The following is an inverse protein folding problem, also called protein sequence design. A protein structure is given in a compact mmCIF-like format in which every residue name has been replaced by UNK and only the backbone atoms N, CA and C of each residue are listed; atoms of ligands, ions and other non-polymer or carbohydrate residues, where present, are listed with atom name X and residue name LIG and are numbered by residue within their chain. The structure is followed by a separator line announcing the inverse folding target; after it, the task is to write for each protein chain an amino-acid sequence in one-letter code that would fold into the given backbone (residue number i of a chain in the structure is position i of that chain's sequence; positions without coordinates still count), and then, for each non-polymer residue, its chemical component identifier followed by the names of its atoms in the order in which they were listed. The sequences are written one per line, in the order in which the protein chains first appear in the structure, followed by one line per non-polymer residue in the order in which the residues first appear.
data_IF_647437837712
#
_entry.id   IF_647437837712
#
_cell.length_a   1.000
_cell.length_b   1.000
_cell.length_c   1.000
_cell.angle_alpha   90.00
_cell.angle_beta   90.00
_cell.angle_gamma   90.00
#
_symmetry.space_group_name_H-M   'P 1'
#
loop_
_entity.id
_entity.type
_entity.pdbx_description
1 polymer ?
#
# COMPACT_ATOMS: atom_id res chain seq x y z
N UNK A 1 0.70 -17.25 -3.46
CA UNK A 1 0.14 -16.51 -5.06
C UNK A 1 0.43 -17.81 -5.97
N UNK A 2 -0.82 -18.17 -6.71
CA UNK A 2 -0.79 -19.02 -7.21
C UNK A 2 0.07 -19.03 -8.67
N UNK A 3 0.66 -20.37 -8.55
CA UNK A 3 2.22 -20.46 -9.50
C UNK A 3 1.76 -20.14 -10.68
N UNK A 4 0.29 -20.70 -11.51
CA UNK A 4 0.25 -19.70 -12.56
C UNK A 4 -1.03 -18.81 -12.90
N UNK A 5 -0.43 -17.31 -13.06
CA UNK A 5 -0.62 -16.14 -13.05
C UNK A 5 -1.43 -16.14 -14.53
N UNK A 6 -1.02 -16.88 -15.36
CA UNK A 6 -2.00 -16.70 -16.78
C UNK A 6 -3.53 -17.14 -16.41
N UNK A 7 -3.75 -18.45 -15.60
CA UNK A 7 -5.23 -18.71 -15.08
C UNK A 7 -5.46 -17.95 -13.55
N UNK A 8 -4.92 -17.66 -13.04
CA UNK A 8 -5.48 -17.13 -12.03
C UNK A 8 -7.00 -16.54 -12.40
N UNK A 9 -7.68 -16.57 -11.15
CA UNK A 9 -9.01 -15.60 -11.40
C UNK A 9 -8.83 -14.71 -10.29
N UNK A 10 -9.65 -13.58 -10.24
CA UNK A 10 -9.61 -12.95 -8.94
C UNK A 10 -10.57 -12.80 -7.72
N UNK A 11 -11.37 -13.91 -8.08
CA UNK A 11 -11.86 -15.11 -6.55
C UNK A 11 -10.25 -15.68 -6.37
N UNK A 12 -9.75 -16.85 -6.63
CA UNK A 12 -8.64 -17.46 -6.35
C UNK A 12 -7.18 -16.42 -5.60
N UNK A 13 -7.50 -15.47 -6.17
CA UNK A 13 -6.21 -15.04 -5.64
C UNK A 13 -6.62 -14.23 -4.30
N UNK A 14 -7.66 -13.41 -4.08
CA UNK A 14 -8.58 -13.38 -3.02
C UNK A 14 -8.95 -14.14 -2.32
N UNK A 15 -9.08 -15.14 -2.10
CA UNK A 15 -9.34 -16.52 -1.33
C UNK A 15 -7.92 -16.72 -0.58
N UNK A 16 -6.86 -16.90 -1.72
CA UNK A 16 -5.64 -17.16 -1.62
C UNK A 16 -4.98 -16.49 -0.34
N UNK A 17 -5.30 -14.73 -0.38
CA UNK A 17 -4.88 -13.59 0.48
C UNK A 17 -5.28 -13.81 1.69
N UNK A 18 -6.95 -14.35 1.90
CA UNK A 18 -7.32 -13.73 2.49
C UNK A 18 -7.45 -15.12 3.57
N UNK A 19 -7.30 -16.40 3.08
CA UNK A 19 -7.00 -17.85 3.73
C UNK A 19 -5.43 -17.58 4.00
N UNK A 20 -4.57 -17.16 3.94
CA UNK A 20 -3.17 -16.97 4.25
C UNK A 20 -3.02 -16.10 5.61
N UNK A 21 -4.24 -15.34 5.64
CA UNK A 21 -4.05 -14.34 6.99
C UNK A 21 -4.99 -15.00 7.90
N UNK A 22 -5.28 -15.97 8.03
CA UNK A 22 -6.38 -16.73 8.86
C UNK A 22 -7.91 -16.10 9.35
N UNK A 23 -7.93 -15.44 8.25
CA UNK A 23 -9.67 -14.62 7.98
C UNK A 23 -10.34 -15.64 8.10
N UNK A 24 -11.97 -15.22 8.78
CA UNK A 24 -12.97 -15.43 8.61
C UNK A 24 -13.62 -16.33 7.33
N UNK A 25 -13.68 -17.35 6.52
CA UNK A 25 -14.11 -17.75 5.31
C UNK A 25 -15.34 -17.14 4.92
N UNK A 26 -16.63 -17.24 6.03
CA UNK A 26 -17.46 -16.91 5.99
C UNK A 26 -17.89 -15.37 5.16
N UNK A 27 -16.91 -14.84 5.68
CA UNK A 27 -17.31 -13.22 5.35
C UNK A 27 -16.92 -13.20 3.59
N UNK A 28 -16.38 -14.12 2.88
CA UNK A 28 -16.00 -14.57 1.67
C UNK A 28 -17.30 -14.29 0.85
N UNK A 29 -18.28 -14.86 1.57
CA UNK A 29 -19.81 -15.45 1.21
C UNK A 29 -20.41 -13.46 0.85
N UNK A 30 -20.00 -12.74 1.09
CA UNK A 30 -20.48 -11.06 1.25
C UNK A 30 -20.22 -10.28 0.33
N UNK A 31 -18.74 -10.86 -0.63
CA UNK A 31 -17.98 -10.41 -1.46
C UNK A 31 -18.73 -10.61 -2.41
N UNK A 32 -19.35 -9.47 -3.29
CA UNK A 32 -20.06 -9.60 -5.03
C UNK A 32 -18.60 -8.47 -5.74
N UNK A 33 -18.55 -9.79 -6.98
CA UNK A 33 -17.38 -9.20 -8.10
C UNK A 33 -18.29 -8.86 -9.46
N UNK A 34 -19.35 -8.24 -9.40
CA UNK A 34 -20.27 -8.07 -10.76
C UNK A 34 -19.52 -7.73 -11.76
N UNK A 35 -19.98 -8.30 -13.25
CA UNK A 35 -19.42 -7.92 -14.01
C UNK A 35 -20.18 -6.55 -14.93
N UNK A 36 -19.43 -5.66 -15.33
CA UNK A 36 -19.30 -4.16 -15.56
C UNK A 36 -20.58 -3.91 -16.97
N UNK A 37 -21.78 -3.49 -16.61
CA UNK A 37 -23.38 -3.52 -17.30
C UNK A 37 -23.08 -2.75 -18.91
N UNK A 38 -22.18 -2.14 -19.02
CA UNK A 38 -22.04 -0.83 -19.65
C UNK A 38 -20.82 -1.06 -21.17
N UNK A 39 -20.37 -2.15 -21.33
CA UNK A 39 -19.39 -2.61 -22.07
C UNK A 39 -18.98 -3.48 -22.68
N UNK A 40 -20.19 -4.52 -22.54
CA UNK A 40 -19.97 -5.84 -23.42
C UNK A 40 -21.10 -6.02 -24.92
N UNK A 41 -20.03 -5.49 -25.94
CA UNK A 41 -20.35 -6.83 -27.10
C UNK A 41 -19.36 -8.20 -26.87
N UNK A 42 -20.09 -9.61 -27.07
CA UNK A 42 -19.60 -10.58 -26.83
C UNK A 42 -18.01 -11.40 -27.38
N UNK A 43 -17.65 -11.39 -26.54
CA UNK A 43 -16.20 -12.91 -26.35
C UNK A 43 -14.72 -11.36 -26.36
N UNK A 44 -14.07 -12.02 -25.23
CA UNK A 44 -12.76 -11.75 -24.75
C UNK A 44 -13.34 -11.17 -24.00
N UNK A 45 -12.49 -10.95 -22.46
CA UNK A 45 -12.66 -10.33 -21.44
C UNK A 45 -12.28 -9.28 -21.57
N UNK A 46 -13.12 -7.74 -21.67
CA UNK A 46 -12.27 -6.17 -21.90
C UNK A 46 -11.69 -5.67 -20.84
N UNK A 47 -9.86 -5.91 -20.82
CA UNK A 47 -9.34 -5.40 -19.63
C UNK A 47 -9.32 -3.63 -19.95
N UNK A 48 -9.72 -3.44 -18.87
CA UNK A 48 -10.20 -1.93 -18.69
C UNK A 48 -8.26 -1.06 -18.34
N UNK A 49 -7.17 -1.78 -18.15
CA UNK A 49 -5.88 -1.41 -18.06
C UNK A 49 -5.19 -1.50 -19.08
N UNK A 50 -4.31 -0.81 -20.26
CA UNK A 50 -3.88 -1.71 -21.46
C UNK A 50 -2.35 -2.10 -20.92
N UNK A 51 -2.56 -3.76 -19.96
CA UNK A 51 -1.03 -4.17 -19.88
C UNK A 51 -1.49 -5.60 -20.14
N UNK A 52 0.06 -6.40 -20.07
CA UNK A 52 0.21 -7.58 -20.20
C UNK A 52 -0.23 -8.60 -18.92
N UNK A 53 -0.18 -7.50 -18.12
CA UNK A 53 -0.20 -8.39 -16.77
C UNK A 53 -1.90 -8.28 -16.28
N UNK A 54 -2.40 -8.85 -15.18
CA UNK A 54 -3.94 -8.79 -14.88
C UNK A 54 -3.66 -7.93 -13.82
N UNK A 55 -3.65 -6.50 -14.57
CA UNK A 55 -3.88 -5.36 -13.11
C UNK A 55 -4.80 -5.21 -13.13
N UNK A 56 -5.81 -4.91 -13.94
CA UNK A 56 -7.64 -4.43 -13.62
C UNK A 56 -8.09 -5.77 -12.30
N UNK A 57 -7.02 -7.58 -12.70
CA UNK A 57 -7.33 -7.97 -11.80
C UNK A 57 -7.25 -7.80 -9.72
N UNK A 58 -5.35 -7.20 -10.44
CA UNK A 58 -4.81 -6.93 -8.79
C UNK A 58 -6.01 -5.56 -8.22
N UNK A 59 -6.08 -4.54 -8.95
CA UNK A 59 -6.92 -3.75 -8.60
C UNK A 59 -8.13 -4.44 -8.10
N UNK A 60 -8.91 -4.57 -8.46
CA UNK A 60 -10.20 -5.04 -7.68
C UNK A 60 -9.93 -6.07 -6.89
N UNK A 61 -8.74 -7.34 -7.01
CA UNK A 61 -8.99 -8.17 -5.65
C UNK A 61 -8.09 -7.32 -4.53
N UNK A 62 -7.12 -6.51 -4.71
CA UNK A 62 -7.01 -5.29 -3.31
C UNK A 62 -7.73 -4.66 -3.11
N UNK A 63 -8.92 -3.75 -3.60
CA UNK A 63 -9.47 -2.96 -3.26
C UNK A 63 -10.82 -4.11 -2.53
N UNK A 64 -11.14 -5.34 -3.37
CA UNK A 64 -11.53 -5.93 -2.36
C UNK A 64 -11.52 -6.68 -1.14
N UNK A 65 -10.20 -7.25 -1.17
CA UNK A 65 -9.70 -7.35 0.37
C UNK A 65 -9.37 -6.47 1.56
N UNK A 66 -9.41 -5.34 1.29
CA UNK A 66 -9.40 -3.82 1.51
C UNK A 66 -10.62 -3.90 2.33
N UNK A 67 -11.81 -3.12 1.67
CA UNK A 67 -12.62 -2.84 1.81
C UNK A 67 -13.69 -4.54 2.56
N UNK A 68 -13.36 -5.72 2.15
CA UNK A 68 -13.93 -6.95 3.09
C UNK A 68 -13.24 -6.92 4.41
N UNK A 69 -12.17 -7.04 4.26
CA UNK A 69 -11.40 -6.38 6.26
C UNK A 69 -11.60 -5.51 6.86
N UNK A 70 -12.25 -4.21 6.32
CA UNK A 70 -13.19 -2.94 6.59
C UNK A 70 -14.19 -3.53 7.76
N UNK A 71 -14.79 -4.48 6.22
CA UNK A 71 -16.30 -4.59 6.72
C UNK A 71 -16.57 -5.45 7.58
N UNK A 72 -15.45 -6.23 7.81
CA UNK A 72 -15.42 -7.54 8.94
C UNK A 72 -15.32 -7.14 10.27
N UNK A 73 -14.19 -6.21 10.19
CA UNK A 73 -14.05 -4.98 11.07
C UNK A 73 -15.07 -4.34 12.20
N UNK A 74 -15.80 -3.52 11.11
CA UNK A 74 -17.13 -3.40 11.54
C UNK A 74 -18.34 -4.14 11.88
N UNK A 75 -18.20 -5.37 11.41
CA UNK A 75 -19.03 -6.35 12.06
C UNK A 75 -18.52 -7.07 13.46
N UNK A 76 -17.57 -7.24 13.60
CA UNK A 76 -17.29 -7.69 15.00
C UNK A 76 -17.55 -6.96 15.81
N UNK A 77 -17.21 -5.58 15.68
CA UNK A 77 -17.26 -4.23 16.70
C UNK A 77 -18.89 -4.72 17.40
N UNK A 78 -19.29 -4.05 15.82
CA UNK A 78 -20.76 -3.77 16.17
C UNK A 78 -21.64 -5.29 17.12
N UNK A 79 -20.85 -6.56 17.03
CA UNK A 79 -21.57 -7.38 17.88
C UNK A 79 -20.89 -7.22 19.17
N UNK A 80 -20.02 -6.99 19.33
CA UNK A 80 -18.84 -6.65 21.14
C UNK A 80 -19.68 -5.84 21.70
N UNK A 81 -20.35 -4.75 20.72
CA UNK A 81 -20.88 -3.51 22.09
C UNK A 81 -22.08 -3.87 22.30
N UNK A 82 -23.07 -4.63 21.79
CA UNK A 82 -24.48 -5.86 21.50
C UNK A 82 -24.08 -6.56 22.99
N UNK A 83 -23.03 -7.10 22.93
CA UNK A 83 -22.52 -7.95 24.06
C UNK A 83 -22.20 -7.58 25.44
N UNK A 84 -21.59 -6.67 25.44
CA UNK A 84 -21.67 -5.76 26.54
C UNK A 84 -22.51 -4.80 27.52
N UNK A 85 -23.87 -4.98 26.10
CA UNK A 85 -25.17 -3.88 26.98
C UNK A 85 -25.76 -5.17 27.71
N UNK A 86 -25.93 -6.06 27.03
CA UNK A 86 -26.51 -7.68 27.40
C UNK A 86 -26.04 -7.64 29.07
N UNK A 87 -24.85 -7.92 28.95
CA UNK A 87 -23.90 -8.12 30.32
C UNK A 87 -23.95 -7.10 31.58
N UNK A 88 -24.52 -5.80 31.24
CA UNK A 88 -24.84 -4.89 32.23
C UNK A 88 -26.17 -4.36 32.62
N UNK A 89 -27.32 -5.35 31.72
CA UNK A 89 -28.40 -5.57 32.03
C UNK A 89 -29.16 -6.29 33.25
N UNK A 90 -29.62 -5.97 34.54
CA UNK A 90 -29.79 -6.53 35.48
C UNK A 90 -30.61 -7.89 35.26
N UNK A 91 -30.83 -8.82 35.18
CA UNK A 91 -31.35 -10.28 34.93
C UNK A 91 -32.49 -10.11 34.05
N UNK A 92 -31.75 -10.59 33.19
CA UNK A 92 -32.50 -12.06 31.82
C UNK A 92 -31.93 -13.37 32.30
N UNK A 93 -32.75 -14.18 32.38
CA UNK A 93 -32.57 -15.85 31.96
C UNK A 93 -30.94 -15.98 30.90
N UNK A 94 -30.65 -17.18 31.27
CA UNK A 94 -29.22 -17.65 30.42
C UNK A 94 -29.79 -17.73 28.89
N UNK A 95 -30.06 -16.84 28.18
CA UNK A 95 -29.72 -17.44 26.81
C UNK A 95 -28.46 -18.30 26.34
N UNK A 96 -29.15 -19.28 25.56
CA UNK A 96 -27.92 -20.25 25.34
C UNK A 96 -27.00 -19.56 24.43
N UNK A 97 -25.82 -20.02 24.80
CA UNK A 97 -24.54 -18.82 23.79
C UNK A 97 -24.61 -19.87 22.20
N UNK A 98 -25.72 -19.43 21.55
CA UNK A 98 -25.45 -19.81 19.62
C UNK A 98 -24.49 -18.90 19.58
N UNK A 99 -23.33 -19.34 19.24
CA UNK A 99 -22.13 -18.69 18.07
C UNK A 99 -22.72 -17.78 17.12
N UNK A 100 -23.27 -16.54 17.53
CA UNK A 100 -24.00 -16.04 16.41
C UNK A 100 -23.18 -15.47 15.43
N UNK A 101 -23.35 -16.03 14.09
CA UNK A 101 -22.23 -15.45 13.29
C UNK A 101 -22.04 -14.49 13.10
N UNK A 102 -20.82 -13.43 12.39
CA UNK A 102 -20.66 -12.46 12.92
C UNK A 102 -21.64 -11.88 10.89
N UNK A 103 -22.36 -11.42 11.05
CA UNK A 103 -22.67 -10.35 10.42
C UNK A 103 -22.35 -9.60 9.60
N UNK A 104 -21.39 -10.19 8.36
CA UNK A 104 -20.07 -9.09 7.63
C UNK A 104 -21.74 -8.23 6.66
N UNK A 105 -21.70 -7.44 6.47
CA UNK A 105 -22.31 -6.39 4.93
C UNK A 105 -21.61 -6.99 3.87
N UNK A 106 -22.44 -7.15 2.62
CA UNK A 106 -22.28 -6.88 1.59
C UNK A 106 -21.74 -6.15 0.89
N UNK A 107 -19.92 -6.79 0.50
CA UNK A 107 -19.17 -5.72 -0.11
C UNK A 107 -18.88 -5.68 -1.36
N UNK A 108 -19.41 -5.13 -2.40
CA UNK A 108 -19.70 -4.53 -4.29
C UNK A 108 -18.26 -3.90 -4.33
N UNK A 109 -17.33 -4.83 -5.53
CA UNK A 109 -16.32 -3.64 -5.72
C UNK A 109 -16.57 -3.73 -7.81
N UNK A 110 -17.03 -2.78 -8.24
CA UNK A 110 -17.10 -2.67 -9.40
C UNK A 110 -15.44 -2.53 -10.06
N UNK A 111 -15.49 -3.45 -11.26
CA UNK A 111 -13.86 -3.91 -12.26
C UNK A 111 -13.53 -2.40 -12.35
N UNK A 112 -13.80 -1.63 -13.40
CA UNK A 112 -14.29 -0.54 -13.80
C UNK A 112 -13.67 0.65 -12.77
N UNK A 113 -14.31 0.88 -12.26
CA UNK A 113 -14.50 1.75 -10.44
C UNK A 113 -12.87 1.08 -9.58
N UNK A 114 -12.37 0.12 -10.33
CA UNK A 114 -10.99 -0.64 -9.37
C UNK A 114 -10.07 0.07 -10.20
N UNK A 115 -10.39 -0.66 -11.57
CA UNK A 115 -9.46 0.06 -12.69
C UNK A 115 -9.10 1.32 -12.49
N UNK A 116 -10.24 2.47 -12.25
CA UNK A 116 -10.22 3.82 -12.91
C UNK A 116 -8.95 4.03 -11.20
N UNK A 117 -9.31 3.59 -10.24
CA UNK A 117 -8.74 3.40 -8.81
C UNK A 117 -7.16 3.95 -9.00
N UNK A 118 -6.95 2.89 -9.74
CA UNK A 118 -5.27 2.66 -10.11
C UNK A 118 -4.53 3.47 -10.99
N UNK A 119 -5.17 4.06 -11.77
CA UNK A 119 -4.63 5.55 -12.53
C UNK A 119 -5.26 6.41 -12.71
N UNK A 120 -5.57 6.76 -11.30
CA UNK A 120 -6.69 8.24 -10.46
C UNK A 120 -5.53 9.09 -10.54
N UNK A 121 -4.62 9.14 -10.78
CA UNK A 121 -3.50 10.32 -11.13
C UNK A 121 -3.54 11.05 -12.44
N UNK A 122 -3.93 10.00 -13.25
CA UNK A 122 -4.10 10.52 -14.87
C UNK A 122 -5.52 11.14 -15.12
N UNK A 123 -6.20 10.98 -14.41
CA UNK A 123 -7.96 11.18 -14.89
C UNK A 123 -8.53 11.66 -13.70
N UNK A 124 -8.00 12.28 -12.85
CA UNK A 124 -8.49 13.37 -11.73
C UNK A 124 -8.97 14.51 -12.40
N UNK A 125 -9.52 15.57 -12.28
CA UNK A 125 -9.77 17.24 -12.77
C UNK A 125 -9.57 18.03 -11.58
N UNK A 126 -9.27 19.21 -11.82
CA UNK A 126 -8.84 20.05 -10.57
C UNK A 126 -8.90 21.30 -11.70
N UNK A 127 -10.44 22.20 -10.78
CA UNK A 127 -11.29 22.80 -11.31
C UNK A 127 -11.03 22.57 -12.64
N UNK A 128 -12.16 21.66 -13.38
CA UNK A 128 -12.03 21.30 -14.55
C UNK A 128 -11.04 20.75 -15.93
N UNK A 129 -9.81 21.20 -15.42
CA UNK A 129 -8.14 21.02 -15.80
C UNK A 129 -8.20 19.46 -15.62
N UNK A 130 -7.74 18.53 -16.31
CA UNK A 130 -6.86 17.64 -16.17
C UNK A 130 -5.49 17.64 -15.34
N UNK A 131 -4.62 16.40 -14.72
CA UNK A 131 -3.60 16.92 -13.87
C UNK A 131 -2.70 16.98 -14.69
N UNK A 132 -1.67 18.01 -14.26
CA UNK A 132 -0.12 18.37 -14.85
C UNK A 132 0.51 16.70 -14.88
N UNK A 133 1.07 16.82 -16.29
CA UNK A 133 2.11 15.23 -16.67
C UNK A 133 3.04 15.58 -15.29
N UNK A 134 3.48 14.07 -14.56
CA UNK A 134 4.27 13.90 -13.39
C UNK A 134 5.52 14.31 -13.88
N UNK A 135 5.66 15.22 -15.04
CA UNK A 135 7.24 15.54 -15.01
C UNK A 135 8.39 14.01 -15.37
N UNK A 136 7.66 13.53 -15.90
CA UNK A 136 9.18 11.98 -16.16
C UNK A 136 9.60 12.36 -17.41
N UNK A 137 10.73 12.67 -17.92
CA UNK A 137 11.42 13.13 -19.22
C UNK A 137 11.64 12.12 -19.85
N UNK A 138 12.49 11.04 -18.77
CA UNK A 138 12.98 10.07 -19.17
C UNK A 138 12.32 8.54 -18.75
N UNK A 139 11.12 8.63 -17.74
CA UNK A 139 10.93 7.83 -17.37
C UNK A 139 10.47 6.64 -18.48
N UNK A 140 10.35 5.68 -18.52
CA UNK A 140 9.63 4.49 -19.24
C UNK A 140 10.42 3.14 -19.70
N UNK A 141 9.71 2.22 -20.58
CA UNK A 141 10.22 1.01 -20.81
C UNK A 141 11.48 1.54 -22.27
N UNK A 142 12.70 0.84 -21.58
CA UNK A 142 13.49 0.41 -22.60
C UNK A 142 13.98 -1.03 -22.89
N UNK A 143 14.62 -1.02 -24.53
CA UNK A 143 15.09 -2.16 -24.96
C UNK A 143 16.32 -1.97 -24.99
N UNK A 144 16.77 -3.11 -24.23
CA UNK A 144 18.59 -3.20 -23.74
C UNK A 144 19.09 -4.33 -24.90
N UNK A 145 20.73 -3.99 -24.84
CA UNK A 145 21.73 -4.37 -26.04
C UNK A 145 21.29 -5.98 -26.10
N UNK A 146 20.69 -7.09 -24.97
CA UNK A 146 20.25 -8.44 -24.80
C UNK A 146 19.19 -8.53 -25.29
N UNK A 147 18.30 -7.82 -25.74
CA UNK A 147 17.02 -7.91 -26.62
C UNK A 147 16.22 -7.69 -25.12
N UNK A 148 16.76 -7.86 -23.78
CA UNK A 148 15.72 -7.63 -22.39
C UNK A 148 15.10 -6.26 -22.16
N UNK A 149 14.55 -5.68 -21.54
CA UNK A 149 13.33 -4.50 -21.24
C UNK A 149 13.89 -4.31 -19.80
N UNK A 150 14.64 -2.84 -19.96
CA UNK A 150 14.15 -2.34 -18.07
C UNK A 150 13.33 -1.51 -17.79
N UNK A 151 13.08 -0.90 -17.02
CA UNK A 151 12.18 -0.11 -16.62
C UNK A 151 12.73 0.99 -16.00
N UNK A 152 12.77 2.55 -16.31
CA UNK A 152 13.67 3.53 -15.88
C UNK A 152 12.34 4.59 -14.77
N UNK A 153 12.81 4.75 -13.76
CA UNK A 153 12.29 6.13 -12.98
C UNK A 153 12.78 7.11 -12.67
N UNK A 154 12.39 8.36 -13.30
CA UNK A 154 13.09 9.59 -12.99
C UNK A 154 12.06 10.62 -12.15
N UNK A 155 11.63 10.39 -11.17
CA UNK A 155 10.21 11.00 -10.75
C UNK A 155 10.64 12.08 -9.91
N UNK A 156 12.26 11.73 -9.64
CA UNK A 156 13.14 12.69 -8.74
C UNK A 156 14.56 13.21 -9.79
N UNK A 157 14.59 14.24 -8.95
CA UNK A 157 15.98 15.24 -9.68
C UNK A 157 17.23 14.00 -10.53
N UNK A 158 17.43 13.67 -9.07
CA UNK A 158 18.85 13.12 -7.79
C UNK A 158 18.62 11.60 -9.01
N UNK A 159 17.75 11.20 -9.23
CA UNK A 159 17.68 9.60 -10.10
C UNK A 159 17.88 9.66 -11.42
N UNK A 160 16.84 11.37 -11.72
CA UNK A 160 17.54 11.00 -13.62
C UNK A 160 18.90 11.55 -13.59
N UNK A 161 19.72 12.11 -12.38
CA UNK A 161 21.10 12.74 -12.95
C UNK A 161 21.54 11.05 -12.80
N UNK A 162 21.45 10.42 -11.69
CA UNK A 162 22.20 9.51 -11.24
C UNK A 162 22.20 8.63 -12.69
N UNK A 163 20.74 8.24 -13.21
CA UNK A 163 20.56 7.57 -14.67
C UNK A 163 21.32 8.21 -15.91
N UNK A 164 21.77 9.00 -16.07
CA UNK A 164 22.10 10.06 -16.64
C UNK A 164 23.70 9.39 -16.45
N UNK A 165 24.50 9.63 -15.35
CA UNK A 165 26.06 9.21 -14.64
C UNK A 165 26.19 8.05 -15.26
N UNK A 166 25.12 7.26 -14.72
CA UNK A 166 25.26 5.45 -15.42
C UNK A 166 25.52 5.53 -16.57
N UNK A 167 24.59 6.02 -17.28
CA UNK A 167 25.15 5.59 -18.95
C UNK A 167 25.75 6.52 -19.49
N UNK A 168 26.08 7.74 -18.45
CA UNK A 168 27.46 8.66 -19.49
C UNK A 168 27.17 9.01 -20.75
N UNK A 169 25.49 9.97 -20.15
CA UNK A 169 24.81 10.91 -21.70
C UNK A 169 25.08 12.17 -20.50
N UNK A 170 24.77 13.18 -21.56
CA UNK A 170 24.74 14.79 -20.68
C UNK A 170 23.51 15.39 -20.06
N UNK A 171 23.85 15.98 -19.44
CA UNK A 171 22.99 16.54 -18.51
C UNK A 171 23.00 18.23 -18.82
N UNK A 172 21.84 18.71 -18.69
CA UNK A 172 22.22 19.96 -19.44
C UNK A 172 22.05 20.64 -17.60
N UNK A 173 22.24 22.25 -17.94
CA UNK A 173 22.37 22.95 -16.56
C UNK A 173 21.36 23.01 -15.83
N UNK A 174 20.45 22.71 -16.54
CA UNK A 174 19.23 22.61 -15.78
C UNK A 174 18.46 21.33 -15.52
N UNK A 175 19.04 20.68 -15.23
CA UNK A 175 18.82 18.95 -15.44
C UNK A 175 18.43 18.28 -16.32
N UNK A 176 17.72 18.53 -17.69
CA UNK A 176 17.67 17.83 -18.53
C UNK A 176 18.12 17.01 -19.40
N UNK A 177 17.70 15.93 -19.76
CA UNK A 177 18.24 14.50 -20.12
C UNK A 177 17.51 14.28 -21.45
N UNK A 178 18.35 13.71 -22.76
CA UNK A 178 17.84 13.91 -23.84
C UNK A 178 17.41 12.25 -23.83
N UNK A 179 15.96 11.87 -23.94
CA UNK A 179 14.97 10.59 -24.14
C UNK A 179 16.27 9.67 -24.86
N UNK A 180 16.00 10.18 -26.24
CA UNK A 180 16.67 9.34 -27.31
C UNK A 180 18.00 9.05 -27.02
N UNK A 181 18.98 9.88 -26.83
CA UNK A 181 20.87 9.79 -25.96
C UNK A 181 20.72 8.03 -24.68
N UNK A 182 19.83 8.64 -24.35
CA UNK A 182 19.26 7.22 -23.20
C UNK A 182 19.10 6.27 -23.38
N UNK A 183 17.88 6.22 -24.87
CA UNK A 183 17.28 4.82 -25.02
C UNK A 183 18.75 4.39 -25.76
N UNK A 184 19.29 4.96 -26.70
CA UNK A 184 20.42 4.57 -27.30
C UNK A 184 21.25 4.24 -26.81
N UNK A 185 21.87 5.09 -25.32
CA UNK A 185 23.00 4.50 -24.41
C UNK A 185 22.33 2.95 -23.99
N UNK A 186 21.52 2.84 -23.42
CA UNK A 186 20.57 1.51 -23.22
C UNK A 186 20.75 0.78 -24.03
N UNK A 187 20.19 0.08 -25.32
CA UNK A 187 20.54 0.06 -26.66
C UNK A 187 21.42 -0.92 -27.05
N UNK A 188 22.64 0.03 -26.84
CA UNK A 188 23.99 -0.11 -27.15
C UNK A 188 25.17 -0.73 -26.45
N UNK A 189 25.02 -0.30 -25.01
CA UNK A 189 25.97 -0.17 -24.55
C UNK A 189 25.54 -1.61 -23.06
N UNK A 190 24.22 -1.65 -22.42
CA UNK A 190 24.01 -2.10 -21.60
C UNK A 190 23.36 -3.47 -21.26
N UNK A 191 23.26 -4.93 -21.07
CA UNK A 191 22.61 -5.66 -20.95
C UNK A 191 20.90 -4.96 -19.67
N UNK A 192 20.28 -6.06 -19.24
CA UNK A 192 19.08 -5.80 -18.56
C UNK A 192 19.16 -5.96 -17.30
N UNK A 193 19.90 -6.49 -16.76
CA UNK A 193 20.38 -7.39 -15.56
C UNK A 193 21.66 -6.30 -15.21
N UNK A 194 22.35 -6.04 -15.75
CA UNK A 194 23.58 -5.60 -16.04
C UNK A 194 23.58 -3.75 -15.34
N UNK A 195 22.44 -3.68 -16.16
CA UNK A 195 21.97 -2.00 -15.85
C UNK A 195 21.32 -1.95 -14.78
N UNK A 196 19.95 -2.76 -13.94
CA UNK A 196 19.89 -2.62 -13.25
C UNK A 196 20.67 -2.69 -11.56
N UNK A 197 21.02 -3.51 -11.73
CA UNK A 197 22.65 -3.70 -10.81
C UNK A 197 23.63 -2.64 -10.73
N UNK A 198 23.64 -2.14 -11.89
CA UNK A 198 24.57 -0.70 -11.95
C UNK A 198 23.65 0.23 -11.26
N UNK A 199 22.20 0.49 -11.56
CA UNK A 199 21.74 1.32 -10.70
C UNK A 199 21.23 1.13 -9.55
N UNK A 200 21.10 0.05 -9.10
CA UNK A 200 20.94 -0.32 -7.68
C UNK A 200 22.21 0.16 -6.72
N UNK A 201 23.40 0.48 -7.36
CA UNK A 201 24.88 0.60 -6.91
C UNK A 201 24.97 2.21 -7.09
N UNK A 202 24.32 2.70 -7.96
CA UNK A 202 24.47 4.12 -8.22
C UNK A 202 23.34 5.37 -8.05
N UNK A 203 22.72 4.58 -7.25
CA UNK A 203 21.18 5.71 -6.44
C UNK A 203 20.30 5.96 -7.63
N UNK A 204 19.91 4.63 -8.60
CA UNK A 204 18.96 5.04 -10.04
C UNK A 204 18.47 3.71 -9.46
N UNK A 205 17.34 4.18 -9.62
CA UNK A 205 15.73 3.43 -9.74
C UNK A 205 15.62 2.97 -11.56
N UNK A 206 15.92 1.49 -11.75
CA UNK A 206 16.02 1.00 -12.86
C UNK A 206 16.13 -0.53 -12.55
N UNK A 207 14.53 -0.80 -13.02
CA UNK A 207 14.54 -2.40 -12.80
C UNK A 207 14.15 -3.25 -13.58
N UNK A 208 14.88 -4.09 -13.95
CA UNK A 208 15.02 -5.19 -15.56
C UNK A 208 13.11 -5.90 -15.42
N UNK A 209 12.98 -5.86 -16.39
CA UNK A 209 11.44 -7.14 -16.48
C UNK A 209 11.95 -8.22 -17.01
N UNK A 210 11.34 -8.72 -15.91
CA UNK A 210 11.36 -10.35 -15.92
C UNK A 210 10.12 -11.15 -16.48
N UNK A 211 10.70 -11.97 -17.42
CA UNK A 211 9.49 -13.28 -18.25
C UNK A 211 9.10 -13.98 -16.81
N UNK A 212 7.69 -14.22 -17.28
CA UNK A 212 6.98 -15.37 -16.61
C UNK A 212 7.02 -16.79 -17.05
N UNK A 213 6.95 -17.69 -16.63
CA UNK A 213 7.57 -19.13 -16.92
C UNK A 213 9.04 -19.61 -17.40
N UNK A 214 10.01 -18.59 -17.39
CA UNK A 214 11.25 -19.11 -18.12
C UNK A 214 12.17 -18.83 -16.83
N UNK A 215 11.45 -19.16 -15.57
CA UNK A 215 12.46 -19.22 -14.74
C UNK A 215 12.85 -17.62 -13.69
N UNK A 216 13.21 -16.77 -15.13
CA UNK A 216 13.75 -15.81 -14.25
C UNK A 216 12.75 -14.95 -13.53
N UNK A 217 11.64 -14.80 -13.33
CA UNK A 217 10.92 -14.64 -12.09
C UNK A 217 10.71 -15.21 -11.39
N UNK A 218 10.91 -16.55 -10.93
CA UNK A 218 11.07 -18.19 -10.19
C UNK A 218 12.14 -18.08 -9.29
N UNK A 219 13.43 -17.46 -10.63
CA UNK A 219 14.66 -17.43 -9.79
C UNK A 219 15.45 -16.10 -9.45
N UNK A 220 14.70 -15.48 -9.24
CA UNK A 220 14.81 -14.37 -8.70
C UNK A 220 14.76 -14.09 -7.09
N UNK A 221 15.47 -13.40 -6.41
CA UNK A 221 15.34 -13.44 -4.68
C UNK A 221 13.91 -13.05 -4.10
N UNK A 222 13.10 -12.70 -4.90
CA UNK A 222 12.18 -12.91 -4.38
C UNK A 222 11.10 -13.17 -5.16
N UNK A 223 11.25 -14.06 -5.99
CA UNK A 223 10.07 -14.63 -6.97
C UNK A 223 10.54 -16.09 -6.70
N UNK A 224 11.27 -16.39 -5.81
CA UNK A 224 11.73 -17.89 -6.06
C UNK A 224 11.64 -18.47 -4.43
N UNK A 225 11.92 -18.13 -3.62
CA UNK A 225 12.70 -18.52 -2.46
C UNK A 225 12.04 -18.33 -0.80
N UNK A 226 11.38 -16.98 -0.49
CA UNK A 226 11.11 -17.06 0.74
C UNK A 226 9.58 -16.30 0.99
N UNK A 227 9.30 -15.44 -0.35
CA UNK A 227 7.99 -14.98 -0.81
C UNK A 227 6.80 -16.19 -0.92
N UNK A 228 6.97 -16.95 -0.83
CA UNK A 228 6.50 -18.38 -1.18
C UNK A 228 5.75 -19.14 -0.05
N UNK A 229 6.29 -19.18 1.23
CA UNK A 229 5.66 -19.81 2.32
C UNK A 229 4.72 -18.82 3.17
N UNK A 230 5.54 -17.33 3.06
CA UNK A 230 4.51 -16.44 3.73
C UNK A 230 3.72 -15.40 3.30
N UNK A 231 3.45 -15.41 1.87
CA UNK A 231 2.91 -14.38 1.36
C UNK A 231 2.90 -13.05 0.79
N UNK A 232 2.32 -12.20 0.51
CA UNK A 232 2.72 -11.08 0.45
C UNK A 232 2.50 -9.74 1.84
N UNK A 233 2.12 -10.41 2.78
CA UNK A 233 1.27 -9.71 3.73
C UNK A 233 1.45 -10.53 4.80
N UNK A 234 2.70 -10.25 6.06
CA UNK A 234 3.07 -10.92 6.74
C UNK A 234 2.36 -9.92 8.40
N UNK A 235 1.83 -10.70 9.32
CA UNK A 235 1.77 -10.23 10.42
C UNK A 235 2.20 -10.99 11.81
N UNK A 236 2.33 -9.86 12.62
CA UNK A 236 3.33 -9.95 13.84
C UNK A 236 3.15 -9.62 15.05
N UNK A 237 3.04 -10.20 16.25
CA UNK A 237 2.97 -9.51 17.00
C UNK A 237 3.81 -9.70 18.12
N UNK A 238 4.13 -7.68 18.35
CA UNK A 238 5.51 -7.65 19.41
C UNK A 238 5.01 -7.63 20.82
N UNK A 239 6.41 -8.37 21.58
CA UNK A 239 5.84 -8.10 23.18
C UNK A 239 5.60 -6.79 23.06
N UNK A 240 4.72 -6.35 24.18
CA UNK A 240 4.34 -5.29 25.19
C UNK A 240 4.94 -5.33 26.60
N UNK A 241 4.95 -4.94 27.34
CA UNK A 241 5.48 -4.74 28.55
C UNK A 241 4.73 -5.51 29.62
N UNK A 242 5.25 -6.54 30.53
CA UNK A 242 4.46 -6.55 31.49
C UNK A 242 3.30 -5.56 32.43
N UNK A 243 2.10 -5.81 32.12
CA UNK A 243 1.16 -5.38 33.05
C UNK A 243 0.35 -4.11 32.37
N UNK A 244 1.01 -3.77 31.30
CA UNK A 244 -0.07 -2.69 29.86
C UNK A 244 -0.70 -3.92 29.02
N UNK A 245 -0.43 -4.96 28.97
CA UNK A 245 -1.25 -6.17 27.77
C UNK A 245 -2.93 -5.81 28.64
N UNK A 246 -3.14 -5.66 27.26
CA UNK A 246 -4.74 -5.48 27.48
C UNK A 246 -5.27 -3.61 27.57
N UNK A 247 -4.66 -3.03 27.18
CA UNK A 247 -4.94 -1.72 27.49
C UNK A 247 -5.68 -1.14 26.03
N UNK A 248 -6.89 -0.90 26.21
CA UNK A 248 -8.03 -0.79 25.10
C UNK A 248 -7.11 -0.05 23.84
N UNK A 249 -7.55 -0.09 22.71
CA UNK A 249 -7.37 0.43 21.33
C UNK A 249 -7.49 2.12 21.99
N UNK A 250 -6.61 2.99 22.05
CA UNK A 250 -6.23 4.30 22.21
C UNK A 250 -6.39 5.60 21.01
N UNK A 251 -7.96 5.59 20.97
CA UNK A 251 -8.14 6.52 20.34
C UNK A 251 -10.33 6.60 19.91
N UNK A 252 -10.61 7.35 19.15
CA UNK A 252 -12.03 7.34 18.73
C UNK A 252 -12.48 6.16 18.55
N UNK A 253 -11.63 5.11 17.98
CA UNK A 253 -11.75 3.97 17.07
C UNK A 253 -12.27 3.09 18.69
N UNK A 254 -11.36 2.99 19.69
CA UNK A 254 -11.15 2.54 20.70
C UNK A 254 -12.24 2.53 21.48
N UNK A 255 -12.35 4.00 22.07
CA UNK A 255 -13.16 5.09 23.20
C UNK A 255 -14.33 5.00 22.78
N UNK A 256 -14.92 4.68 21.43
CA UNK A 256 -16.06 4.83 20.67
C UNK A 256 -17.42 4.42 21.14
N UNK A 257 -18.21 5.22 22.49
CA UNK A 257 -19.57 4.88 22.55
C UNK A 257 -21.00 5.07 21.79
N UNK A 258 -22.04 4.47 22.65
CA UNK A 258 -23.39 3.73 21.86
C UNK A 258 -24.17 5.38 21.44
N UNK A 259 -23.81 6.86 21.66
CA UNK A 259 -24.45 7.77 21.98
C UNK A 259 -23.84 8.06 20.05
N UNK A 260 -23.13 7.58 19.53
CA UNK A 260 -22.37 7.88 18.05
C UNK A 260 -22.66 7.20 17.06
N UNK A 261 -23.81 7.19 16.58
CA UNK A 261 -24.55 6.47 15.62
C UNK A 261 -23.82 7.25 14.55
N UNK A 262 -23.55 8.15 14.19
CA UNK A 262 -22.56 8.22 13.02
C UNK A 262 -21.52 7.99 12.82
N UNK A 263 -20.58 7.39 13.84
CA UNK A 263 -19.53 7.00 13.93
C UNK A 263 -19.59 5.36 12.95
N UNK A 264 -20.78 4.68 12.56
CA UNK A 264 -21.04 3.82 12.10
C UNK A 264 -21.47 3.69 10.89
N UNK A 265 -21.29 5.30 9.90
CA UNK A 265 -22.13 5.49 8.67
C UNK A 265 -21.10 4.64 7.43
N UNK A 266 -19.69 4.79 7.82
CA UNK A 266 -18.33 3.84 7.19
C UNK A 266 -17.74 3.20 8.30
N UNK A 267 -16.98 2.10 7.69
CA UNK A 267 -16.60 0.84 8.42
C UNK A 267 -15.38 1.30 9.00
N UNK A 268 -14.89 2.18 8.66
CA UNK A 268 -13.41 2.30 9.53
C UNK A 268 -13.67 4.05 9.93
N UNK A 269 -14.72 4.68 10.34
CA UNK A 269 -15.26 5.84 11.05
C UNK A 269 -14.46 5.56 12.58
N UNK A 270 -13.53 7.08 12.90
CA UNK A 270 -13.07 6.68 14.22
C UNK A 270 -11.95 6.31 13.94
N UNK A 271 -11.24 5.60 13.17
CA UNK A 271 -9.91 4.65 13.02
C UNK A 271 -9.14 5.98 12.69
N UNK A 272 -7.91 6.66 13.82
CA UNK A 272 -6.89 7.57 13.08
C UNK A 272 -5.69 6.73 12.68
N UNK A 273 -5.59 7.27 12.13
CA UNK A 273 -3.98 6.30 11.30
C UNK A 273 -3.16 7.63 10.93
N UNK A 274 -2.08 7.41 11.31
CA UNK A 274 -0.90 8.21 11.18
C UNK A 274 0.29 7.60 10.06
N UNK A 275 0.33 8.29 8.86
CA UNK A 275 1.02 8.01 7.82
C UNK A 275 2.39 8.79 7.76
N UNK A 276 3.70 8.16 7.77
CA UNK A 276 4.67 8.63 7.59
C UNK A 276 5.33 7.79 5.60
N UNK A 277 4.88 8.47 4.94
CA UNK A 277 5.19 7.67 3.30
C UNK A 277 5.46 8.93 2.58
N UNK A 278 6.17 8.29 1.48
CA UNK A 278 6.16 9.21 0.13
C UNK A 278 5.50 8.48 -0.82
N UNK A 279 5.64 9.01 -2.48
CA UNK A 279 5.51 8.13 -3.29
C UNK A 279 4.41 7.48 -3.57
N UNK A 280 4.25 6.50 -3.52
CA UNK A 280 3.14 5.22 -4.01
C UNK A 280 2.47 4.61 -3.21
N UNK A 281 3.40 3.62 -2.67
CA UNK A 281 2.64 2.62 -1.45
C UNK A 281 2.03 2.89 -0.58
N UNK A 282 2.55 3.23 0.19
CA UNK A 282 1.86 3.75 1.78
C UNK A 282 0.54 4.71 1.54
N UNK A 283 0.78 5.93 0.68
CA UNK A 283 -0.13 7.11 0.52
C UNK A 283 -1.24 6.11 -0.52
N UNK A 284 -1.27 5.20 -1.13
CA UNK A 284 -2.18 4.66 -1.73
C UNK A 284 -3.17 3.65 -0.36
N UNK A 285 -2.50 3.46 0.07
CA UNK A 285 -3.01 2.79 1.90
C UNK A 285 -3.55 3.36 2.55
N UNK A 286 -3.38 5.27 2.60
CA UNK A 286 -3.74 5.75 3.68
C UNK A 286 -4.94 6.49 2.74
N UNK A 287 -5.34 6.27 1.41
CA UNK A 287 -6.18 6.66 0.87
C UNK A 287 -7.51 5.80 0.65
N UNK A 288 -7.31 4.76 0.64
CA UNK A 288 -8.21 3.66 0.73
C UNK A 288 -8.92 4.02 1.87
N UNK A 289 -8.05 3.84 3.59
CA UNK A 289 -8.46 3.84 4.62
C UNK A 289 -9.41 5.00 4.81
N UNK A 290 -8.89 6.18 4.27
CA UNK A 290 -9.48 7.43 4.35
C UNK A 290 -11.13 7.54 3.64
N UNK A 291 -11.09 6.52 2.42
CA UNK A 291 -12.23 6.47 1.56
C UNK A 291 -13.13 5.70 2.72
N UNK A 292 -12.63 4.55 2.86
CA UNK A 292 -13.39 3.99 3.99
C UNK A 292 -13.98 4.83 5.62
N UNK A 293 -13.46 5.55 5.56
CA UNK A 293 -14.10 6.67 6.59
C UNK A 293 -12.95 6.97 7.92
N UNK A 294 -11.52 6.44 7.61
CA UNK A 294 -10.94 6.55 8.49
C UNK A 294 -9.91 8.02 8.53
N UNK A 295 -9.80 8.88 9.81
CA UNK A 295 -8.86 9.71 9.72
C UNK A 295 -7.89 9.81 9.67
N UNK A 296 -7.11 10.24 8.37
CA UNK A 296 -6.15 9.43 8.37
C UNK A 296 -4.87 11.01 8.27
N UNK A 297 -4.12 11.33 8.56
CA UNK A 297 -2.73 12.11 8.99
C UNK A 297 -1.86 11.73 8.21
N UNK A 298 -1.57 12.41 6.88
CA UNK A 298 -0.40 12.13 6.35
C UNK A 298 1.14 13.16 6.86
N UNK A 299 1.91 12.72 7.32
CA UNK A 299 2.92 13.45 7.56
C UNK A 299 4.34 13.32 6.41
N UNK A 300 4.54 14.18 6.39
CA UNK A 300 5.93 14.49 5.38
C UNK A 300 7.15 15.55 6.08
N UNK A 301 8.13 15.89 5.19
CA UNK A 301 8.88 16.83 6.44
C UNK A 301 9.55 17.75 5.34
N UNK A 302 9.61 19.35 5.53
CA UNK A 302 9.79 20.44 4.35
C UNK A 302 11.17 20.03 3.54
N UNK A 303 11.88 19.34 4.12
CA UNK A 303 13.16 18.96 3.11
C UNK A 303 13.16 17.68 2.42
N UNK A 304 12.14 17.47 2.48
CA UNK A 304 11.72 15.83 1.54
C UNK A 304 10.99 16.43 0.28
N UNK A 305 11.69 15.67 -1.02
CA UNK A 305 10.77 16.39 -2.17
C UNK A 305 9.31 15.84 -2.19
N UNK A 306 8.75 16.74 -2.93
CA UNK A 306 6.74 16.55 -3.16
C UNK A 306 6.77 16.00 -4.89
N UNK A 307 6.00 15.41 -5.05
CA UNK A 307 5.16 14.82 -6.54
C UNK A 307 4.20 15.62 -6.60
N UNK A 308 3.87 17.24 -6.87
CA UNK A 308 2.81 17.71 -7.05
C UNK A 308 1.28 16.80 -7.85
N UNK A 309 1.40 16.79 -8.80
CA UNK A 309 0.32 15.77 -9.66
C UNK A 309 0.19 14.72 -9.08
N UNK A 310 0.95 13.61 -8.45
CA UNK A 310 0.67 12.58 -7.72
C UNK A 310 0.24 12.93 -6.10
N UNK A 311 0.62 13.69 -5.18
CA UNK A 311 0.72 14.06 -3.86
C UNK A 311 -0.87 14.79 -4.36
N UNK A 312 -1.64 15.15 -5.23
CA UNK A 312 -2.90 15.73 -5.38
C UNK A 312 -3.72 14.49 -4.99
N UNK A 313 -3.38 13.56 -6.10
CA UNK A 313 -4.78 12.80 -6.09
C UNK A 313 -4.80 11.81 -4.86
N UNK A 314 -3.43 11.33 -4.46
CA UNK A 314 -2.92 10.64 -2.94
C UNK A 314 -2.98 11.03 -1.76
N UNK A 315 -3.30 12.34 -1.71
CA UNK A 315 -4.26 13.45 -0.33
C UNK A 315 -5.49 13.57 -0.46
N UNK A 316 -5.91 12.63 -1.31
CA UNK A 316 -7.80 12.56 -1.47
C UNK A 316 -8.31 11.97 0.04
N UNK A 317 -9.00 12.92 0.63
CA UNK A 317 -10.01 12.47 2.07
C UNK A 317 -8.69 12.56 3.35
N UNK A 318 -7.41 12.81 3.10
CA UNK A 318 -6.37 12.61 4.35
C UNK A 318 -6.31 14.14 4.88
N UNK A 319 -5.79 14.51 5.65
CA UNK A 319 -5.18 15.86 6.72
C UNK A 319 -3.75 15.99 6.40
N UNK A 320 -2.95 16.65 6.02
CA UNK A 320 -1.64 16.72 6.33
C UNK A 320 -0.60 17.44 6.94
N UNK A 321 0.24 17.09 7.34
CA UNK A 321 1.17 17.55 8.21
C UNK A 321 2.49 17.71 7.83
N UNK A 322 3.42 18.78 8.15
CA UNK A 322 5.06 18.76 7.81
C UNK A 322 5.77 18.54 9.21
N UNK A 323 6.64 18.10 9.79
CA UNK A 323 7.22 17.47 10.66
C UNK A 323 8.34 16.98 10.49
N UNK A 324 9.78 17.57 10.83
CA UNK A 324 10.86 17.16 10.76
C UNK A 324 11.24 16.74 12.22
N UNK A 325 11.14 15.16 12.00
CA UNK A 325 11.47 14.34 13.55
C UNK A 325 13.13 14.70 13.86
N UNK A 326 13.97 14.94 13.13
CA UNK A 326 15.44 15.06 13.43
C UNK A 326 15.21 16.12 14.52
N UNK A 327 14.21 17.30 14.81
CA UNK A 327 13.94 18.18 15.47
C UNK A 327 13.51 17.47 16.97
N UNK A 328 14.27 17.53 17.77
CA UNK A 328 13.39 17.58 19.12
C UNK A 328 12.03 17.58 19.55
N UNK A 329 11.68 19.01 19.20
CA UNK A 329 10.31 19.53 19.09
C UNK A 329 9.31 18.78 18.62
N UNK A 330 9.87 18.79 17.25
CA UNK A 330 8.73 18.20 16.28
C UNK A 330 8.72 16.22 16.44
N UNK A 331 9.72 15.92 16.92
CA UNK A 331 9.82 14.35 17.43
C UNK A 331 9.11 14.01 18.24
N UNK A 332 8.96 15.33 19.63
CA UNK A 332 7.80 14.90 20.54
C UNK A 332 6.46 15.53 20.24
N UNK A 333 6.13 16.23 19.37
CA UNK A 333 4.69 16.39 18.40
C UNK A 333 4.42 14.91 18.02
N UNK A 334 5.03 14.55 17.38
CA UNK A 334 5.33 12.85 16.49
C UNK A 334 4.91 12.15 17.57
N UNK A 335 5.62 11.79 18.26
CA UNK A 335 5.30 10.72 19.53
C UNK A 335 4.12 11.09 20.26
N UNK A 336 3.42 12.09 21.01
CA UNK A 336 2.06 12.75 21.07
C UNK A 336 1.15 12.97 19.76
N UNK A 337 1.32 12.29 18.74
CA UNK A 337 0.21 11.81 17.44
C UNK A 337 0.41 10.02 17.82
N UNK A 338 1.28 9.65 17.96
CA UNK A 338 1.63 8.45 18.34
C UNK A 338 0.86 7.96 18.96
N UNK A 339 1.00 8.30 20.30
CA UNK A 339 0.07 7.51 21.56
C UNK A 339 -1.49 7.38 21.32
N UNK A 340 -1.81 9.01 20.37
CA UNK A 340 -3.45 9.19 19.86
C UNK A 340 -3.57 8.28 18.92
N UNK A 341 -3.08 7.81 17.90
CA UNK A 341 -3.37 6.82 16.78
C UNK A 341 -3.45 5.47 17.11
N UNK A 342 -4.18 4.65 16.21
CA UNK A 342 -4.66 3.27 16.31
C UNK A 342 -4.07 3.06 15.01
N UNK A 343 -3.68 3.21 14.16
CA UNK A 343 -2.52 2.59 13.21
C UNK A 343 -1.50 3.80 12.44
N UNK A 344 0.27 3.02 12.40
CA UNK A 344 0.92 4.07 11.68
C UNK A 344 1.31 3.11 10.74
N UNK A 345 1.69 3.51 9.76
CA UNK A 345 1.97 3.26 8.46
C UNK A 345 3.05 4.07 7.62
N UNK A 346 3.74 2.99 7.43
CA UNK A 346 5.13 3.74 6.93
C UNK A 346 5.81 3.08 5.61
N UNK A 347 6.65 3.68 4.42
CA UNK A 347 7.24 3.05 3.74
C UNK A 347 8.37 3.55 3.43
N UNK A 348 9.05 3.95 4.70
CA UNK A 348 10.80 4.05 4.21
C UNK A 348 11.58 2.72 3.95
N UNK A 349 12.59 2.84 3.68
CA UNK A 349 13.81 1.86 3.54
C UNK A 349 13.62 0.95 5.16
N UNK A 350 13.71 -0.05 4.81
CA UNK A 350 13.76 -1.08 6.40
C UNK A 350 15.04 -0.28 7.32
N UNK A 351 14.84 -0.01 8.56
CA UNK A 351 15.73 -0.20 9.56
C UNK A 351 16.03 2.12 9.78
N UNK A 352 15.38 2.13 8.82
CA UNK A 352 16.02 4.14 8.24
C UNK A 352 15.43 4.84 9.30
N UNK A 353 13.97 4.28 10.24
CA UNK A 353 13.33 5.01 11.31
C UNK A 353 13.94 4.74 12.36
N UNK A 354 14.61 3.43 13.02
CA UNK A 354 14.80 2.64 13.89
C UNK A 354 15.86 3.93 14.79
N UNK A 355 16.77 4.27 13.94
CA UNK A 355 17.37 5.29 14.86
C UNK A 355 17.12 6.90 15.13
N UNK A 356 16.01 7.13 15.06
CA UNK A 356 15.02 7.91 15.69
C UNK A 356 14.16 7.43 16.94
N UNK A 357 14.36 5.83 17.10
CA UNK A 357 12.70 5.87 18.09
C UNK A 357 11.57 5.66 17.38
N UNK A 358 11.92 5.03 16.01
CA UNK A 358 10.25 5.18 15.63
C UNK A 358 9.96 3.01 15.29
N UNK A 359 10.90 2.58 15.52
CA UNK A 359 11.28 1.40 14.60
C UNK A 359 9.38 0.69 15.71
N UNK A 360 9.07 -0.35 15.15
CA UNK A 360 7.62 -1.34 15.81
C UNK A 360 7.71 -1.50 17.08
N UNK A 361 8.70 -1.66 17.78
CA UNK A 361 9.08 -2.13 19.35
C UNK A 361 8.89 -0.73 20.55
N UNK A 362 9.63 0.31 19.48
CA UNK A 362 9.55 1.31 20.11
C UNK A 362 7.62 2.25 20.14
N UNK A 363 7.58 1.92 19.52
CA UNK A 363 6.30 2.53 18.95
C UNK A 363 4.95 2.01 19.91
N UNK A 364 5.53 0.02 19.68
CA UNK A 364 4.68 -0.31 20.81
C UNK A 364 4.69 -0.11 22.15
N UNK A 365 5.99 0.62 22.73
CA UNK A 365 5.79 0.74 23.54
C UNK A 365 5.51 2.18 24.56
N UNK A 366 5.68 2.79 23.70
CA UNK A 366 4.86 4.09 23.69
C UNK A 366 3.19 4.03 23.14
N UNK A 367 3.10 3.12 22.55
CA UNK A 367 1.49 2.72 22.08
C UNK A 367 1.01 1.15 21.98
N UNK A 368 0.71 0.76 23.50
CA UNK A 368 0.73 -1.13 23.56
C UNK A 368 -0.32 -1.61 22.54
N UNK A 369 -1.26 -0.68 21.72
CA UNK A 369 -2.48 -0.83 21.18
C UNK A 369 -2.08 -0.51 19.59
N UNK A 370 -1.27 0.04 19.27
CA UNK A 370 -0.79 0.33 18.06
C UNK A 370 -0.33 -0.64 16.79
N UNK A 371 -1.38 -0.88 15.62
CA UNK A 371 -0.95 -1.33 14.42
C UNK A 371 0.16 -0.97 13.72
N UNK A 372 1.42 -1.07 13.73
CA UNK A 372 2.55 -0.43 12.89
C UNK A 372 2.75 -1.31 11.42
N UNK A 373 2.40 -0.71 10.62
CA UNK A 373 2.77 -1.06 8.73
C UNK A 373 3.47 -0.82 8.27
N UNK A 374 4.37 -1.72 7.92
CA UNK A 374 6.02 -1.17 7.19
C UNK A 374 5.65 -1.89 5.84
N UNK A 375 5.65 -0.84 4.62
CA UNK A 375 5.80 -1.34 2.97
C UNK A 375 6.70 -0.97 2.28
N UNK A 376 7.57 -1.93 2.35
CA UNK A 376 8.55 -2.28 1.35
C UNK A 376 8.46 -3.08 -0.28
N UNK A 377 9.92 -3.03 -0.56
CA UNK A 377 9.72 -3.06 -2.51
C UNK A 377 10.33 -4.88 -2.37
N UNK A 378 11.06 -5.01 -2.02
CA UNK A 378 12.37 -6.06 -1.66
C UNK A 378 11.12 -6.86 -0.32
N UNK A 379 10.30 -6.88 0.71
CA UNK A 379 10.10 -7.90 1.83
C UNK A 379 11.25 -7.62 2.66
N UNK A 380 11.28 -8.22 4.07
CA UNK A 380 12.20 -8.46 5.02
C UNK A 380 13.51 -8.93 4.27
N UNK A 381 13.51 -10.43 3.95
CA UNK A 381 14.43 -11.11 3.51
C UNK A 381 15.68 -10.64 2.26
N UNK A 382 15.60 -10.05 2.00
CA UNK A 382 16.25 -9.13 1.50
C UNK A 382 17.30 -7.84 1.69
N UNK A 383 18.06 -7.67 2.38
CA UNK A 383 18.70 -6.75 3.62
C UNK A 383 18.91 -5.67 2.66
N UNK A 384 20.17 -6.67 1.37
CA UNK A 384 20.97 -5.74 0.87
C UNK A 384 20.35 -5.33 -0.50
N UNK A 385 19.29 -5.51 -1.17
CA UNK A 385 18.19 -4.98 -2.08
C UNK A 385 17.75 -4.13 -1.09
N UNK A 386 17.08 -4.28 -0.02
CA UNK A 386 16.18 -2.85 0.53
C UNK A 386 17.02 -2.01 1.21
N UNK A 387 19.00 -2.07 1.12
CA UNK A 387 19.77 -0.96 2.02
C UNK A 387 20.04 -0.53 1.02
N UNK A 388 20.43 -0.87 -0.66
CA UNK A 388 20.40 -0.75 -1.98
C UNK A 388 19.27 0.33 -2.51
N UNK A 389 18.64 -0.13 -2.32
CA UNK A 389 16.97 0.88 -2.84
C UNK A 389 17.11 2.36 -2.41
N UNK A 390 17.19 2.96 -3.79
CA UNK A 390 17.39 4.56 -3.82
C UNK A 390 16.46 5.29 -3.18
#
# INVERSE_FOLDING_TARGET
MPRNRTSSTIHATIHSIWKSLHLPSSALSTLSLPPDPQDFPQHNTPRFLPSSYKLDHLAQSSIALATLAAALLHATRAQQSSQRQQQQQPQQQPIEHNQHEINVPRVTISPRGAALSFVSERVYTLSGQPPRSSGMLIGGLYRTRDAGWVRVHDAFVNHRRAVARILGVSVSAEGMVDREEVARAIRERWGAEELERAALSGGAVVGKLRRDGEGEWDGWPLGGGDGGENGPVRVERFAVPEGRMGEELRGHFGRAGEGEAWLRRRPLQGLRVLELSRVIAAPVAGRALAALGADVLWLTAPHLPDLPPLDVDLSRGKRTIQLDFRREQDKRTLLDLVRDADVFIQSYRPDSLDRYGLAAQDLATENPGIVYASLSAYGEGDEELNRKNP
#
